data_IF_278672263416
#
_entry.id   IF_278672263416
#
_cell.length_a   1.000
_cell.length_b   1.000
_cell.length_c   1.000
_cell.angle_alpha   90.00
_cell.angle_beta   90.00
_cell.angle_gamma   90.00
#
_symmetry.space_group_name_H-M   'P 1'
#
loop_
_entity.id
_entity.type
_entity.pdbx_description
1 polymer ?
#
# COMPACT_ATOMS: atom_id res chain seq x y z
N UNK A 1 17.24 -27.33 17.55
CA UNK A 1 17.66 -27.14 16.40
C UNK A 1 17.05 -25.54 16.03
N UNK A 2 18.64 -24.84 16.33
CA UNK A 2 19.12 -23.56 16.57
C UNK A 2 18.09 -22.84 14.94
N UNK A 3 17.38 -21.92 15.05
CA UNK A 3 17.07 -21.20 13.88
C UNK A 3 17.62 -20.41 13.25
N UNK A 4 18.76 -20.02 12.21
CA UNK A 4 19.42 -19.19 11.69
C UNK A 4 18.77 -18.30 11.04
N UNK A 5 19.27 -16.93 11.36
CA UNK A 5 18.28 -16.36 10.79
C UNK A 5 19.78 -15.58 9.15
N UNK A 6 18.72 -15.81 8.18
CA UNK A 6 19.77 -15.49 7.17
C UNK A 6 19.85 -14.15 6.19
N UNK A 7 18.70 -13.20 6.72
CA UNK A 7 18.73 -11.93 6.45
C UNK A 7 18.05 -11.00 7.92
N UNK A 8 17.76 -9.74 7.08
CA UNK A 8 17.41 -8.53 7.93
C UNK A 8 16.56 -7.91 7.36
N UNK A 9 15.41 -7.56 7.62
CA UNK A 9 14.70 -6.47 6.48
C UNK A 9 14.50 -5.04 7.28
N UNK A 10 14.66 -3.92 7.33
CA UNK A 10 14.50 -2.48 7.86
C UNK A 10 14.02 -1.94 7.20
N UNK A 11 12.62 -1.45 7.82
CA UNK A 11 11.27 -0.43 7.19
C UNK A 11 12.26 1.13 7.49
N UNK A 12 11.35 1.83 6.53
CA UNK A 12 11.54 2.84 6.89
C UNK A 12 10.57 3.49 8.53
N UNK A 13 10.91 4.12 8.80
CA UNK A 13 10.66 4.67 10.62
C UNK A 13 9.70 6.28 10.26
N UNK A 14 10.21 6.61 9.53
CA UNK A 14 8.44 7.67 9.32
C UNK A 14 8.49 8.21 7.35
N UNK A 15 7.67 8.98 7.18
CA UNK A 15 7.45 8.84 5.43
C UNK A 15 8.11 10.43 5.80
N UNK A 16 8.89 10.49 4.28
CA UNK A 16 9.26 11.68 3.78
C UNK A 16 8.76 12.95 3.85
N UNK A 17 8.99 14.26 3.97
CA UNK A 17 7.90 15.48 3.99
C UNK A 17 7.29 15.82 2.92
N UNK A 18 7.89 15.43 1.56
CA UNK A 18 6.91 15.11 0.69
C UNK A 18 6.14 13.88 0.48
N UNK A 19 6.28 13.56 1.01
CA UNK A 19 5.29 12.11 1.30
C UNK A 19 4.51 12.71 2.27
N UNK A 20 4.47 13.25 2.84
CA UNK A 20 3.71 13.63 3.40
C UNK A 20 2.58 15.01 3.00
N UNK A 21 3.28 15.85 2.58
CA UNK A 21 2.60 17.06 1.95
C UNK A 21 1.73 16.51 0.65
N UNK A 22 2.01 15.40 -0.20
CA UNK A 22 1.67 14.74 -1.23
C UNK A 22 0.71 13.95 -1.02
N UNK A 23 0.32 13.46 0.52
CA UNK A 23 -0.62 12.66 0.71
C UNK A 23 -1.30 13.51 1.43
N UNK A 24 -1.38 14.86 1.99
CA UNK A 24 -2.14 15.68 2.78
C UNK A 24 -3.05 16.19 1.62
N UNK A 25 -2.21 17.14 0.07
CA UNK A 25 -3.12 17.44 -1.00
C UNK A 25 -3.48 16.78 -1.86
N UNK A 26 -3.65 14.97 -1.10
CA UNK A 26 -4.25 13.68 -2.39
C UNK A 26 -3.87 14.25 -3.36
N UNK A 27 -2.35 13.90 -3.58
CA UNK A 27 -1.60 14.59 -5.21
C UNK A 27 -1.67 12.72 -5.40
N UNK A 28 -1.86 11.60 -4.25
CA UNK A 28 -1.24 10.50 -4.47
C UNK A 28 -2.90 9.85 -4.85
N UNK A 29 -3.09 9.13 -5.99
CA UNK A 29 -3.85 8.09 -6.71
C UNK A 29 -4.50 7.22 -6.44
N UNK A 30 -3.15 6.62 -6.18
CA UNK A 30 -2.75 4.85 -6.28
C UNK A 30 -1.72 4.48 -5.18
N UNK A 31 -1.62 3.51 -5.13
CA UNK A 31 -0.93 3.01 -4.04
C UNK A 31 -0.69 1.07 -4.27
N UNK A 32 1.06 0.81 -4.89
CA UNK A 32 0.66 -0.41 -4.72
C UNK A 32 1.22 -1.38 -3.43
N UNK A 33 0.60 -2.20 -3.14
CA UNK A 33 1.48 -3.23 -1.72
C UNK A 33 1.72 -4.29 -2.13
N UNK A 34 2.56 -4.49 -1.91
CA UNK A 34 3.46 -5.64 -2.45
C UNK A 34 3.77 -7.12 -1.35
N UNK A 35 3.22 -6.55 -0.42
CA UNK A 35 3.73 -7.81 1.08
C UNK A 35 2.69 -7.33 2.16
N UNK A 36 2.45 -8.12 2.76
CA UNK A 36 1.65 -7.83 4.15
C UNK A 36 2.34 -7.02 5.17
N UNK A 37 3.80 -7.22 5.35
CA UNK A 37 4.27 -6.18 6.41
C UNK A 37 4.43 -4.67 5.83
N UNK A 38 5.03 -4.69 4.56
CA UNK A 38 4.43 -3.74 4.06
C UNK A 38 3.55 -3.18 3.80
N UNK A 39 2.65 -3.47 3.89
CA UNK A 39 1.39 -3.26 4.41
C UNK A 39 0.89 -2.30 5.71
N UNK A 40 1.10 -3.30 6.81
CA UNK A 40 1.78 -2.83 7.96
C UNK A 40 2.00 -1.84 8.51
N UNK A 41 3.46 -1.46 8.01
CA UNK A 41 4.37 -0.59 8.03
C UNK A 41 3.49 0.88 7.83
N UNK A 42 2.95 0.34 6.03
CA UNK A 42 2.60 1.88 5.96
C UNK A 42 1.72 2.62 6.55
N UNK A 43 0.23 1.53 7.61
CA UNK A 43 -0.45 1.70 8.47
C UNK A 43 0.12 2.44 9.43
N UNK A 44 1.18 1.59 9.97
CA UNK A 44 1.60 2.56 11.44
C UNK A 44 2.22 3.84 10.96
N UNK A 45 2.72 3.90 9.88
CA UNK A 45 3.67 5.34 9.78
C UNK A 45 2.20 6.64 9.17
N UNK A 46 1.68 5.93 8.32
CA UNK A 46 0.47 7.10 8.44
C UNK A 46 -0.56 7.17 9.60
N UNK A 47 -0.96 6.17 10.33
CA UNK A 47 -1.19 6.47 12.02
C UNK A 47 -0.51 7.29 12.48
N UNK A 48 1.23 7.25 13.10
CA UNK A 48 2.38 7.84 13.83
C UNK A 48 1.79 9.76 13.18
N UNK A 49 1.58 9.66 11.86
CA UNK A 49 1.70 10.95 10.90
C UNK A 49 0.50 11.81 11.24
N UNK A 50 -0.82 11.10 11.57
CA UNK A 50 -2.19 11.53 11.80
C UNK A 50 -2.83 11.63 10.29
N UNK A 51 -2.38 10.63 9.05
CA UNK A 51 -2.69 10.63 7.95
C UNK A 51 -3.57 9.11 7.09
N UNK A 52 -3.91 9.08 8.24
CA UNK A 52 -4.44 7.31 7.96
C UNK A 52 -5.58 8.09 7.05
N UNK A 53 -6.30 9.10 7.29
CA UNK A 53 -7.82 9.49 6.53
C UNK A 53 -7.44 9.51 4.47
N UNK A 54 -6.40 9.87 4.77
CA UNK A 54 -6.17 10.28 3.39
C UNK A 54 -6.07 8.84 2.25
N UNK A 55 -5.47 7.32 2.81
CA UNK A 55 -6.44 6.04 2.12
C UNK A 55 -7.98 6.16 1.89
N UNK A 56 -8.64 7.03 2.01
CA UNK A 56 -10.20 7.52 1.61
C UNK A 56 -9.99 7.60 0.09
N UNK A 57 -8.98 8.77 -0.63
CA UNK A 57 -8.58 9.37 -1.70
C UNK A 57 -7.92 8.48 -2.37
N UNK A 58 -6.87 7.54 -2.01
CA UNK A 58 -6.27 6.40 -2.31
C UNK A 58 -7.15 4.99 -3.08
N UNK A 59 -6.82 5.08 -4.34
CA UNK A 59 -6.73 3.39 -4.86
C UNK A 59 -5.81 2.20 -4.24
N UNK A 60 -5.61 1.33 -3.27
CA UNK A 60 -5.30 0.75 -3.08
C UNK A 60 -4.73 -0.93 -4.04
N UNK A 61 -3.79 -1.17 -4.53
CA UNK A 61 -3.88 -2.28 -5.67
C UNK A 61 -3.03 -2.89 -4.68
N UNK A 62 -3.13 -4.24 -4.21
CA UNK A 62 -2.24 -5.38 -3.67
C UNK A 62 -2.09 -6.18 -4.40
N UNK A 63 -1.01 -7.08 -4.07
CA UNK A 63 -0.29 -8.57 -4.59
C UNK A 63 -1.86 -9.66 -4.29
N UNK A 64 -2.34 -9.43 -3.48
CA UNK A 64 -2.80 -10.54 -3.31
C UNK A 64 -4.09 -9.86 -2.41
N UNK A 65 -5.30 -11.05 -2.08
CA UNK A 65 -6.81 -11.04 -1.28
C UNK A 65 -6.03 -10.32 0.60
N UNK A 66 -4.81 -11.18 0.50
CA UNK A 66 -4.27 -11.58 2.09
C UNK A 66 -3.90 -10.28 2.45
N UNK A 67 -3.14 -9.32 1.94
CA UNK A 67 -2.59 -8.00 1.95
C UNK A 67 -3.60 -6.92 1.79
N UNK A 68 -4.94 -7.27 0.71
CA UNK A 68 -5.75 -6.29 0.42
C UNK A 68 -6.49 -6.19 1.67
N UNK A 69 -6.63 -7.33 2.87
CA UNK A 69 -7.56 -7.39 3.59
C UNK A 69 -7.11 -6.27 5.16
N UNK A 70 -5.91 -5.63 5.01
CA UNK A 70 -5.67 -4.98 5.75
C UNK A 70 -6.28 -3.15 5.77
N UNK A 71 -6.49 -3.17 4.45
CA UNK A 71 -6.97 -2.05 3.87
C UNK A 71 -8.59 -1.63 4.09
N UNK A 72 -8.93 -2.56 3.55
CA UNK A 72 -10.34 -2.81 3.34
C UNK A 72 -11.59 -2.02 4.51
N UNK A 73 -11.59 -1.88 5.28
CA UNK A 73 -11.95 -1.32 6.54
C UNK A 73 -11.47 0.99 6.37
N UNK A 74 -10.40 0.56 5.49
CA UNK A 74 -9.57 2.23 5.52
C UNK A 74 -9.40 2.36 4.69
N UNK A 75 -9.44 1.92 3.75
CA UNK A 75 -9.51 2.51 2.17
C UNK A 75 -10.71 2.88 1.37
N UNK A 76 -11.22 3.46 0.83
CA UNK A 76 -11.63 3.33 -0.42
C UNK A 76 -12.06 2.16 -1.77
N UNK A 77 -11.21 2.03 -2.10
CA UNK A 77 -11.45 1.12 -2.92
C UNK A 77 -9.83 0.01 -2.70
N UNK A 78 -10.13 -1.29 -2.68
CA UNK A 78 -9.36 -2.26 -2.62
C UNK A 78 -9.43 -3.23 -3.67
N UNK A 79 -7.88 -3.49 -4.50
CA UNK A 79 -7.96 -4.33 -6.14
C UNK A 79 -6.90 -5.24 -5.43
N UNK A 80 -6.93 -6.47 -6.39
CA UNK A 80 -5.83 -7.52 -6.43
C UNK A 80 -6.16 -8.54 -7.29
N UNK A 81 -4.66 -9.17 -8.21
CA UNK A 81 -5.24 -9.78 -9.08
C UNK A 81 -4.93 -10.79 -8.78
N UNK A 82 -6.22 -12.08 -9.29
CA UNK A 82 -6.35 -13.19 -9.21
C UNK A 82 -4.86 -14.23 -9.31
N UNK A 83 -3.91 -13.56 -9.85
CA UNK A 83 -2.10 -14.39 -10.12
C UNK A 83 -1.23 -12.99 -9.49
N UNK A 84 -1.13 -13.66 -8.70
CA UNK A 84 -0.03 -12.57 -7.75
C UNK A 84 1.25 -11.82 -8.23
N UNK A 85 1.18 -11.24 -9.13
CA UNK A 85 2.55 -10.89 -9.91
C UNK A 85 2.48 -9.46 -10.11
N UNK A 86 3.69 -8.96 -9.86
CA UNK A 86 3.85 -7.40 -10.37
C UNK A 86 2.84 -6.59 -11.86
N UNK A 87 3.21 -7.96 -12.39
CA UNK A 87 2.39 -7.44 -14.24
C UNK A 87 0.93 -7.36 -14.33
N UNK A 88 0.26 -8.37 -13.45
CA UNK A 88 -0.72 -8.11 -12.89
C UNK A 88 -1.14 -6.71 -12.06
N UNK A 89 -0.61 -6.64 -11.47
CA UNK A 89 -0.91 -5.03 -10.53
C UNK A 89 -0.68 -3.95 -11.30
N UNK A 90 0.09 -3.98 -12.45
CA UNK A 90 0.45 -3.04 -13.73
C UNK A 90 -0.85 -2.71 -14.26
N UNK A 91 -1.23 -4.02 -14.36
CA UNK A 91 -2.38 -4.07 -15.59
C UNK A 91 -3.71 -3.42 -14.88
N UNK A 92 -3.97 -3.66 -13.81
CA UNK A 92 -4.94 -3.03 -12.85
C UNK A 92 -4.83 -1.67 -12.48
N UNK A 93 -3.87 -1.30 -12.38
CA UNK A 93 -3.56 0.37 -12.22
C UNK A 93 -3.49 0.85 -13.47
N UNK A 94 -2.99 0.81 -14.88
CA UNK A 94 -3.14 0.90 -16.03
C UNK A 94 -4.97 0.99 -17.01
N UNK A 95 -5.71 0.12 -16.25
CA UNK A 95 -6.84 -0.31 -16.57
C UNK A 95 -7.79 0.42 -16.36
N UNK A 96 -7.44 1.14 -14.67
CA UNK A 96 -8.34 1.89 -14.41
C UNK A 96 -8.53 3.63 -14.71
N UNK A 97 -7.19 3.93 -16.15
CA UNK A 97 -6.78 5.22 -16.41
C UNK A 97 -7.77 4.84 -17.72
N UNK A 98 -8.60 4.25 -18.17
CA UNK A 98 -9.43 3.88 -19.09
C UNK A 98 -10.72 4.26 -19.26
N UNK A 99 -11.11 4.80 -17.67
CA UNK A 99 -12.64 5.05 -17.51
C UNK A 99 -12.62 6.60 -17.57
N UNK A 100 -12.66 7.40 -18.49
CA UNK A 100 -12.77 9.05 -18.34
C UNK A 100 -13.23 8.83 -19.68
#
# INVERSE_FOLDING_TARGET
MDKKIVYLVKYAQDLTDEAKINLSLSQISYSLIYSYNAGLNLIKLLKKNKLLWTLQNVRIICISSKVGSLFTRIAKKVSFPTIPTSKNMIKILLNHNHTI
#
